data_IF_683250787718
#
_entry.id   IF_683250787718
#
_cell.length_a   1.000
_cell.length_b   1.000
_cell.length_c   1.000
_cell.angle_alpha   90.00
_cell.angle_beta   90.00
_cell.angle_gamma   90.00
#
_symmetry.space_group_name_H-M   'P 1'
#
loop_
_entity.id
_entity.type
_entity.pdbx_description
1 polymer ?
#
# COMPACT_ATOMS: atom_id res chain seq x y z
N UNK A 1 0.45 -7.84 14.89
CA UNK A 1 -0.86 -6.91 14.30
C UNK A 1 -0.32 -6.98 12.60
N UNK A 2 -1.30 -7.37 12.00
CA UNK A 2 -1.25 -7.67 10.73
C UNK A 2 -0.81 -6.77 9.83
N UNK A 3 -0.06 -7.01 8.87
CA UNK A 3 0.62 -5.98 7.73
C UNK A 3 -0.60 -5.14 6.75
N UNK A 4 -1.93 -5.38 7.02
CA UNK A 4 -3.06 -4.16 6.31
C UNK A 4 -3.10 -3.99 7.97
N UNK A 5 -3.28 -3.60 9.47
CA UNK A 5 -3.40 -2.97 10.02
C UNK A 5 -1.95 -1.74 9.85
N UNK A 6 -1.04 -2.19 9.63
CA UNK A 6 0.50 -1.08 9.42
C UNK A 6 -0.05 -0.74 8.06
N UNK A 7 -0.36 -0.86 7.09
CA UNK A 7 -0.75 0.06 6.44
C UNK A 7 -2.12 0.89 6.21
N UNK A 8 -2.76 0.48 6.46
CA UNK A 8 -3.79 1.66 7.31
C UNK A 8 -2.94 2.96 8.34
N UNK A 9 -2.66 1.82 9.63
CA UNK A 9 -2.01 3.27 10.25
C UNK A 9 -0.98 4.08 9.65
N UNK A 10 0.28 3.47 8.55
CA UNK A 10 1.11 4.21 7.78
C UNK A 10 0.55 5.09 6.72
N UNK A 11 -0.77 5.12 6.26
CA UNK A 11 -1.18 5.77 5.77
C UNK A 11 -2.03 6.83 5.81
N UNK A 12 -2.39 6.59 7.04
CA UNK A 12 -3.03 8.02 7.49
C UNK A 12 -1.88 8.53 8.38
N UNK A 13 -1.07 8.21 8.72
CA UNK A 13 0.19 9.04 9.28
C UNK A 13 0.88 9.53 8.43
N UNK A 14 0.48 9.29 6.92
CA UNK A 14 1.52 10.00 5.55
C UNK A 14 0.71 11.16 5.45
N UNK A 15 -0.31 11.26 5.70
CA UNK A 15 -1.48 12.60 4.94
C UNK A 15 -0.69 13.68 6.03
N UNK A 16 -0.04 13.64 7.66
CA UNK A 16 -0.01 14.85 7.84
C UNK A 16 1.57 14.60 8.47
N UNK A 17 2.52 13.58 7.93
CA UNK A 17 4.07 13.82 8.41
C UNK A 17 4.84 13.61 6.89
N UNK A 18 5.52 14.36 6.57
CA UNK A 18 5.50 14.57 5.16
C UNK A 18 7.10 13.77 5.49
N UNK A 19 8.01 13.78 6.59
CA UNK A 19 9.18 13.18 7.14
C UNK A 19 8.84 11.30 6.21
N UNK A 20 7.81 10.94 7.00
CA UNK A 20 7.30 9.63 6.70
C UNK A 20 7.27 9.32 5.26
N UNK A 21 6.54 10.13 4.73
CA UNK A 21 6.24 9.99 3.06
C UNK A 21 8.01 10.14 2.64
N UNK A 22 8.65 10.83 2.95
CA UNK A 22 9.86 10.56 1.74
C UNK A 22 10.57 9.72 2.24
N UNK A 23 10.08 8.92 3.61
CA UNK A 23 11.42 7.85 3.89
C UNK A 23 10.81 6.71 3.03
N UNK A 24 9.76 7.13 3.43
CA UNK A 24 8.64 5.11 2.79
C UNK A 24 9.05 5.33 1.20
N UNK A 25 9.08 6.53 0.79
CA UNK A 25 9.43 6.88 -1.03
C UNK A 25 10.78 6.59 -1.33
N UNK A 26 11.56 6.85 -0.21
CA UNK A 26 12.87 6.30 -0.34
C UNK A 26 13.13 4.49 -0.13
N UNK A 27 12.38 4.02 0.36
CA UNK A 27 12.56 2.84 1.30
C UNK A 27 11.82 1.90 0.06
N UNK A 28 10.65 2.41 -0.60
CA UNK A 28 9.58 1.61 -1.61
C UNK A 28 10.64 1.47 -2.98
N UNK A 29 10.48 -0.03 -3.45
CA UNK A 29 10.87 -0.48 -5.10
C UNK A 29 10.20 -0.83 -5.86
N UNK A 30 8.32 -0.37 -5.53
CA UNK A 30 7.78 -1.03 -6.27
C UNK A 30 7.37 -0.14 -7.29
N UNK A 31 6.92 -0.41 -8.44
CA UNK A 31 6.25 0.52 -9.58
C UNK A 31 5.64 1.35 -9.70
N UNK A 32 4.66 1.58 -8.36
CA UNK A 32 3.50 2.32 -7.96
C UNK A 32 4.06 3.82 -7.03
N UNK A 33 3.70 4.52 -6.63
CA UNK A 33 3.84 5.50 -5.79
C UNK A 33 3.40 4.85 -4.71
N UNK A 34 4.33 5.16 -3.59
CA UNK A 34 4.20 4.19 -2.12
C UNK A 34 2.94 4.52 -1.97
N UNK A 35 2.44 5.61 -1.71
CA UNK A 35 1.32 6.31 -1.03
C UNK A 35 -0.49 5.61 -1.50
N UNK A 36 0.02 5.39 -2.95
CA UNK A 36 -1.01 4.26 -3.77
C UNK A 36 -1.20 3.52 -3.71
N UNK A 37 -0.14 2.67 -3.28
CA UNK A 37 0.59 1.22 -2.78
C UNK A 37 -0.22 0.82 -1.52
N UNK A 38 0.09 2.31 -0.60
CA UNK A 38 -0.56 1.56 1.03
C UNK A 38 -2.46 2.26 0.82
N UNK A 39 -2.59 2.49 0.12
CA UNK A 39 -3.99 2.98 -0.33
C UNK A 39 -4.63 1.96 -0.27
N UNK A 40 -4.33 1.01 -2.07
CA UNK A 40 -4.22 -0.13 -1.91
C UNK A 40 -4.61 -1.51 -1.16
N UNK A 41 -3.50 -1.31 -0.33
CA UNK A 41 -3.62 -2.49 0.79
C UNK A 41 -4.77 -2.25 1.64
N UNK A 42 -4.77 -1.40 1.88
CA UNK A 42 -5.70 -0.61 3.27
C UNK A 42 -7.43 -1.05 2.66
N UNK A 43 -7.57 -0.25 1.38
CA UNK A 43 -8.86 -0.34 0.50
C UNK A 43 -8.70 -0.95 -1.19
N UNK A 44 -8.67 -2.62 -1.15
CA UNK A 44 -8.29 -2.93 -1.86
C UNK A 44 -9.54 -3.18 -2.88
N UNK A 45 -9.40 -2.94 -4.44
CA UNK A 45 -9.98 -2.55 -5.51
C UNK A 45 -10.81 -1.35 -5.98
N UNK A 46 -10.00 -0.48 -5.10
CA UNK A 46 -10.87 0.89 -4.97
C UNK A 46 -9.78 2.04 -5.71
N UNK A 47 -10.39 2.75 -6.42
CA UNK A 47 -9.44 4.08 -6.38
C UNK A 47 -8.84 5.04 -5.62
N UNK A 48 -7.71 5.17 -5.94
CA UNK A 48 -6.70 6.22 -4.84
C UNK A 48 -7.50 7.70 -4.92
N UNK A 49 -7.32 8.47 -4.09
CA UNK A 49 -7.78 9.62 -4.03
C UNK A 49 -7.43 10.18 -5.63
N UNK A 50 -6.16 9.90 -6.07
CA UNK A 50 -5.61 10.87 -7.24
C UNK A 50 -6.52 9.77 -8.53
N UNK A 51 -7.66 9.34 -7.69
CA UNK A 51 -8.08 8.48 -9.23
C UNK A 51 -7.52 7.14 -10.19
N UNK A 52 -6.43 6.56 -9.75
CA UNK A 52 -5.87 5.87 -10.23
C UNK A 52 -6.43 4.43 -9.47
N UNK A 53 -6.71 3.24 -10.27
CA UNK A 53 -7.44 2.43 -9.97
C UNK A 53 -6.09 1.31 -9.66
N UNK A 54 -6.45 0.36 -8.79
CA UNK A 54 -5.74 -0.34 -8.18
C UNK A 54 -5.42 -1.66 -9.67
N UNK A 55 -4.21 -2.09 -9.58
CA UNK A 55 -3.79 -2.66 -10.43
C UNK A 55 -4.39 -4.26 -10.37
N UNK A 56 -5.22 -4.64 -9.43
CA UNK A 56 -6.18 -5.68 -9.56
C UNK A 56 -6.58 -5.77 -9.85
N UNK A 57 -7.64 -4.99 -10.58
CA UNK A 57 -8.84 -4.53 -11.40
C UNK A 57 -9.08 -5.05 -12.68
N UNK A 58 -7.88 -5.38 -13.13
CA UNK A 58 -7.55 -6.02 -14.84
C UNK A 58 -7.35 -7.53 -14.55
N UNK A 59 -7.03 -7.69 -13.62
CA UNK A 59 -6.93 -9.18 -12.92
C UNK A 59 -7.93 -10.14 -13.61
N UNK A 60 -9.34 -10.18 -13.11
CA UNK A 60 -10.23 -10.62 -13.47
C UNK A 60 -10.74 -10.64 -14.71
N UNK A 61 -10.39 -9.68 -15.52
CA UNK A 61 -10.81 -9.98 -16.94
C UNK A 61 -9.94 -10.64 -17.51
N UNK A 62 -8.60 -10.27 -17.22
CA UNK A 62 -7.79 -11.34 -17.73
C UNK A 62 -7.91 -13.02 -17.17
N UNK A 63 -8.13 -13.16 -16.55
CA UNK A 63 -8.80 -14.52 -16.03
C UNK A 63 -9.68 -15.15 -16.45
N UNK A 64 -11.19 -14.21 -16.89
CA UNK A 64 -12.09 -14.08 -17.33
C UNK A 64 -12.02 -14.63 -18.77
N UNK A 65 -11.19 -13.75 -19.43
CA UNK A 65 -10.48 -14.02 -20.78
C UNK A 65 -9.94 -15.62 -21.28
N UNK A 66 -9.13 -15.95 -20.30
CA UNK A 66 -8.38 -17.12 -20.19
C UNK A 66 -9.28 -18.14 -20.02
N UNK A 67 -10.05 -18.37 -19.14
CA UNK A 67 -10.91 -19.15 -18.49
C UNK A 67 -11.71 -19.62 -19.24
N UNK A 68 -12.31 -18.66 -20.28
CA UNK A 68 -13.90 -18.65 -20.46
C UNK A 68 -13.88 -19.98 -21.59
N UNK A 69 -15.32 -20.31 -20.94
CA UNK A 69 -16.00 -21.86 -21.78
C UNK A 69 -15.89 -21.43 -23.46
N UNK A 70 -15.98 -19.94 -23.60
CA UNK A 70 -15.83 -19.72 -25.26
C UNK A 70 -14.52 -18.88 -25.42
N UNK A 71 -13.66 -19.27 -24.69
CA UNK A 71 -12.51 -19.30 -25.21
C UNK A 71 -12.11 -19.22 -26.76
N UNK A 72 -11.65 -18.43 -27.58
CA UNK A 72 -10.93 -19.08 -28.53
C UNK A 72 -9.41 -19.49 -28.36
N UNK A 73 -9.11 -20.30 -29.02
CA UNK A 73 -7.60 -20.76 -28.40
C UNK A 73 -7.05 -20.07 -30.02
N UNK A 74 -6.09 -19.15 -29.44
CA UNK A 74 -5.17 -18.09 -30.27
C UNK A 74 -3.46 -19.31 -30.18
N UNK A 75 -3.09 -18.68 -31.64
CA UNK A 75 -1.59 -19.55 -31.64
C UNK A 75 -0.59 -19.49 -29.77
N UNK A 76 -0.13 -20.82 -30.10
CA UNK A 76 0.64 -20.87 -28.86
C UNK A 76 2.10 -20.10 -29.53
N UNK A 77 2.57 -20.05 -28.49
CA UNK A 77 3.77 -19.45 -28.67
C UNK A 77 4.66 -19.18 -27.28
N UNK A 78 6.02 -20.12 -27.45
CA UNK A 78 6.87 -19.93 -26.56
C UNK A 78 7.44 -19.11 -26.09
N UNK A 79 7.75 -18.65 -25.02
CA UNK A 79 8.04 -17.32 -24.31
C UNK A 79 8.90 -18.02 -22.71
N UNK A 80 10.63 -17.46 -23.29
CA UNK A 80 10.86 -17.81 -21.64
C UNK A 80 10.61 -17.79 -20.42
N UNK A 81 10.27 -18.19 -19.07
CA UNK A 81 9.39 -18.19 -18.16
C UNK A 81 10.87 -17.19 -17.58
N UNK A 82 10.24 -15.44 -16.96
CA UNK A 82 11.33 -14.59 -16.31
C UNK A 82 12.11 -15.08 -14.60
N UNK A 83 11.46 -16.15 -14.40
CA UNK A 83 11.54 -17.05 -12.80
C UNK A 83 12.66 -17.99 -13.07
N UNK A 84 12.15 -18.50 -14.14
CA UNK A 84 13.22 -20.20 -14.17
C UNK A 84 14.06 -20.23 -15.24
N UNK A 85 13.75 -19.33 -16.25
CA UNK A 85 14.50 -19.11 -17.85
C UNK A 85 14.45 -20.39 -18.81
N UNK A 86 13.09 -21.34 -18.31
CA UNK A 86 12.66 -22.37 -19.49
C UNK A 86 11.80 -21.95 -19.97
N UNK A 87 11.88 -22.74 -21.25
CA UNK A 87 10.75 -22.18 -22.43
C UNK A 87 9.23 -22.89 -21.90
N UNK A 88 8.33 -21.60 -22.04
CA UNK A 88 6.58 -21.83 -22.04
C UNK A 88 5.94 -21.98 -22.85
N UNK A 89 5.50 -23.00 -23.31
CA UNK A 89 4.65 -22.80 -24.65
C UNK A 89 2.93 -22.01 -23.91
N UNK A 90 2.76 -21.80 -24.68
CA UNK A 90 0.96 -21.07 -23.86
C UNK A 90 0.65 -19.98 -24.96
N UNK A 91 -0.31 -19.69 -24.55
CA UNK A 91 -1.25 -18.70 -25.73
C UNK A 91 -0.79 -17.07 -25.19
N UNK A 92 -0.92 -16.35 -26.46
CA UNK A 92 -0.52 -14.63 -25.81
C UNK A 92 -1.48 -14.18 -24.12
N UNK A 93 -3.12 -14.67 -24.35
CA UNK A 93 -3.50 -14.83 -22.89
C UNK A 93 -2.87 -15.20 -22.12
N UNK A 94 -2.75 -16.38 -21.74
CA UNK A 94 -2.09 -17.09 -20.90
C UNK A 94 -0.61 -15.96 -20.34
N UNK A 95 0.23 -15.77 -21.36
CA UNK A 95 1.33 -15.32 -20.76
C UNK A 95 0.88 -13.67 -20.54
N UNK A 96 0.07 -13.01 -21.00
CA UNK A 96 -0.20 -12.16 -20.52
C UNK A 96 -0.68 -11.95 -18.95
N UNK A 97 -1.42 -13.01 -18.67
CA UNK A 97 -1.91 -13.45 -17.51
C UNK A 97 -0.75 -13.69 -16.90
N UNK A 98 -0.06 -14.42 -16.71
CA UNK A 98 1.19 -14.31 -15.78
C UNK A 98 1.60 -13.31 -15.66
N UNK A 99 2.45 -12.69 -16.55
CA UNK A 99 3.05 -11.42 -16.59
C UNK A 99 2.41 -10.68 -15.60
N UNK A 100 1.11 -10.35 -15.89
CA UNK A 100 -0.04 -9.74 -14.55
C UNK A 100 0.20 -10.06 -13.27
N UNK A 101 0.17 -11.42 -13.22
CA UNK A 101 0.13 -11.89 -11.70
C UNK A 101 1.77 -12.19 -11.19
N UNK A 102 2.63 -11.79 -11.76
CA UNK A 102 4.00 -11.94 -11.24
C UNK A 102 4.21 -10.49 -11.25
N UNK A 103 3.65 -9.14 -11.84
CA UNK A 103 3.87 -8.37 -11.39
C UNK A 103 3.32 -8.09 -10.04
N UNK A 104 2.29 -8.38 -10.09
CA UNK A 104 0.72 -7.70 -9.35
C UNK A 104 2.03 -9.04 -7.72
N UNK A 105 2.44 -9.76 -7.62
CA UNK A 105 3.34 -10.64 -6.85
C UNK A 105 4.13 -9.48 -5.88
N UNK A 106 5.35 -9.20 -7.32
CA UNK A 106 6.54 -8.02 -6.56
C UNK A 106 6.18 -6.87 -6.40
N UNK A 107 5.16 -6.37 -6.47
CA UNK A 107 4.70 -5.32 -6.19
C UNK A 107 3.96 -5.31 -4.96
N UNK A 108 3.34 -6.54 -4.27
CA UNK A 108 2.69 -6.66 -3.16
C UNK A 108 4.18 -7.28 -2.27
N UNK A 109 5.51 -7.58 -2.78
CA UNK A 109 6.36 -8.03 -2.19
C UNK A 109 7.26 -7.10 -1.80
N UNK A 110 7.43 -5.91 -2.80
CA UNK A 110 8.12 -4.88 -2.34
C UNK A 110 7.49 -3.98 -1.10
N UNK A 111 5.83 -3.61 -1.29
CA UNK A 111 5.23 -3.08 0.02
C UNK A 111 5.36 -4.18 1.08
N UNK A 112 5.22 -5.49 1.36
CA UNK A 112 5.45 -5.97 1.90
C UNK A 112 6.92 -5.57 3.45
N UNK A 113 7.87 -5.42 2.47
CA UNK A 113 9.44 -5.67 2.57
C UNK A 113 9.29 -4.09 3.65
N UNK A 114 8.71 -2.86 3.05
CA UNK A 114 8.36 -1.83 4.01
C UNK A 114 7.68 -1.14 4.89
N UNK A 115 6.34 -2.39 4.79
CA UNK A 115 5.27 -2.47 5.62
C UNK A 115 6.21 -3.06 6.96
N UNK A 116 7.46 -4.15 6.90
CA UNK A 116 7.85 -5.11 7.92
C UNK A 116 8.86 -4.10 8.65
N UNK A 117 9.85 -3.08 7.53
CA UNK A 117 10.58 -2.40 8.20
C UNK A 117 9.91 -0.83 9.10
N UNK A 118 8.62 -0.58 8.80
CA UNK A 118 8.25 0.87 9.10
C UNK A 118 7.37 0.32 10.71
N UNK A 119 7.64 -0.88 10.62
CA UNK A 119 6.31 -1.91 11.75
C UNK A 119 6.30 -1.17 13.08
N UNK A 120 7.48 -0.51 13.17
CA UNK A 120 7.89 0.07 14.64
C UNK A 120 8.18 1.40 14.82
N UNK A 121 7.47 2.29 13.93
CA UNK A 121 7.30 3.62 13.25
C UNK A 121 7.05 4.38 14.33
N UNK A 122 7.54 5.17 14.84
CA UNK A 122 7.11 5.53 16.63
C UNK A 122 6.02 6.98 15.73
N UNK A 123 5.79 7.57 14.64
CA UNK A 123 5.64 8.72 14.32
C UNK A 123 6.51 9.49 14.45
N UNK A 124 6.68 10.75 13.69
CA UNK A 124 7.18 11.63 13.67
C UNK A 124 7.14 12.35 14.94
N UNK A 125 7.88 11.80 16.12
CA UNK A 125 8.12 12.87 17.24
C UNK A 125 9.00 13.89 16.66
N UNK A 126 8.67 14.43 15.96
CA UNK A 126 9.03 15.71 15.94
C UNK A 126 9.93 16.41 17.62
N UNK A 127 11.16 15.43 18.28
CA UNK A 127 12.12 16.17 19.00
C UNK A 127 12.74 17.08 17.80
N UNK A 128 12.30 18.18 18.16
CA UNK A 128 12.81 19.92 18.33
C UNK A 128 13.98 19.46 18.64
N UNK A 129 15.08 18.52 18.41
CA UNK A 129 16.57 18.75 18.59
C UNK A 129 16.54 20.68 18.27
N UNK A 130 15.95 21.01 18.94
CA UNK A 130 16.75 22.02 19.41
C UNK A 130 17.78 22.12 20.15
N UNK A 131 18.84 22.14 19.25
CA UNK A 131 19.83 22.17 19.95
C UNK A 131 20.03 24.38 19.81
N UNK A 132 19.44 24.61 20.76
CA UNK A 132 19.67 25.77 21.51
C UNK A 132 21.48 25.54 21.28
N UNK A 133 21.77 26.08 20.23
CA UNK A 133 23.32 26.38 20.77
C UNK A 133 23.22 27.53 20.88
N UNK A 134 23.26 27.43 22.54
CA UNK A 134 23.35 28.94 23.63
C UNK A 134 24.68 29.89 22.71
N UNK A 135 24.02 30.74 21.93
CA UNK A 135 24.99 32.13 21.49
C UNK A 135 24.15 32.93 22.33
N UNK A 136 24.54 33.27 23.96
CA UNK A 136 24.32 35.04 24.38
C UNK A 136 24.23 35.99 23.08
N UNK A 137 23.73 36.66 22.46
CA UNK A 137 24.19 38.09 23.01
C UNK A 137 23.11 38.90 24.10
N UNK A 138 24.16 39.45 24.74
CA UNK A 138 23.14 40.46 25.85
C UNK A 138 22.05 41.35 25.31
N UNK A 139 21.29 41.50 26.48
CA UNK A 139 20.49 42.68 26.71
C UNK A 139 19.78 43.60 25.59
N UNK A 140 18.72 43.75 25.18
CA UNK A 140 18.11 44.84 25.29
C UNK A 140 16.21 44.56 24.28
N UNK A 141 15.83 45.24 25.07
CA UNK A 141 14.59 46.17 25.01
C UNK A 141 13.23 45.40 24.81
N UNK A 142 12.50 45.50 25.81
CA UNK A 142 11.38 45.32 26.31
C UNK A 142 10.24 45.89 24.98
N UNK A 143 8.82 45.00 25.17
CA UNK A 143 7.81 45.47 24.80
C UNK A 143 6.82 44.52 24.47
N UNK A 144 6.06 43.86 25.06
CA UNK A 144 4.34 44.00 25.59
C UNK A 144 3.30 44.22 24.17
N UNK A 145 2.48 42.91 23.90
CA UNK A 145 1.33 43.29 24.00
C UNK A 145 0.25 41.50 23.76
N UNK A 146 0.06 41.15 25.56
CA UNK A 146 -1.64 40.81 25.61
C UNK A 146 -2.02 39.36 24.94
N UNK A 147 -3.37 39.08 25.83
CA UNK A 147 -3.49 37.58 24.99
C UNK A 147 -4.95 37.53 24.64
N UNK A 148 -5.00 36.03 24.16
CA UNK A 148 -6.42 35.15 24.26
C UNK A 148 -6.39 33.82 24.51
N UNK A 149 -6.39 33.30 25.29
CA UNK A 149 -7.91 32.30 25.85
C UNK A 149 -8.39 31.38 24.60
N UNK A 150 -9.18 30.08 25.23
CA UNK A 150 -9.52 29.21 24.69
C UNK A 150 -9.40 28.16 23.71
N UNK A 151 -8.94 26.84 24.26
CA UNK A 151 -9.94 25.88 25.19
C UNK A 151 -11.26 24.96 23.89
N UNK A 152 -10.93 23.71 23.82
CA UNK A 152 -11.33 22.40 23.91
C UNK A 152 -12.33 22.32 22.51
N UNK A 153 -12.04 20.69 22.02
CA UNK A 153 -12.12 19.38 22.28
C UNK A 153 -13.46 19.28 22.08
N UNK A 154 -13.93 17.81 21.33
CA UNK A 154 -14.78 16.61 21.19
C UNK A 154 -15.31 17.10 19.60
N UNK A 155 -15.70 15.33 19.55
CA UNK A 155 -16.73 15.00 18.22
C UNK A 155 -15.71 13.82 17.36
N UNK A 156 -16.58 12.79 17.74
CA UNK A 156 -17.06 11.71 17.46
C UNK A 156 -17.24 10.87 16.50
N UNK A 157 -17.00 9.93 16.13
CA UNK A 157 -18.17 8.59 16.18
C UNK A 157 -17.91 8.16 14.34
N UNK A 158 -18.53 7.06 14.22
CA UNK A 158 -18.95 5.81 14.72
C UNK A 158 -17.90 4.51 14.06
N UNK A 159 -17.86 3.80 14.62
CA UNK A 159 -17.95 2.20 14.68
C UNK A 159 -18.80 1.30 13.54
N UNK A 160 -18.60 0.67 12.46
CA UNK A 160 -19.54 -0.21 12.27
C UNK A 160 -18.96 -1.07 11.50
N UNK A 161 -18.83 -2.50 12.44
CA UNK A 161 -18.46 -3.96 12.28
C UNK A 161 -19.32 -4.24 11.17
N UNK A 162 -18.52 -5.76 10.75
CA UNK A 162 -19.75 -6.67 10.17
C UNK A 162 -18.18 -8.00 10.27
N UNK A 163 -18.72 -9.16 10.94
CA UNK A 163 -18.02 -10.24 11.04
C UNK A 163 -18.70 -11.10 9.89
N UNK A 164 -18.11 -12.38 9.87
CA UNK A 164 -18.49 -13.64 9.42
C UNK A 164 -18.83 -13.56 7.80
N UNK A 165 -18.67 -15.02 7.12
CA UNK A 165 -17.25 -16.32 7.53
C UNK A 165 -16.92 -17.13 6.31
N UNK A 166 -16.07 -17.72 7.11
CA UNK A 166 -15.26 -19.05 6.15
C UNK A 166 -16.67 -20.07 6.44
N UNK A 167 -16.75 -21.12 5.52
CA UNK A 167 -17.42 -21.92 4.47
C UNK A 167 -16.44 -22.65 4.17
N UNK A 168 -15.85 -23.84 5.24
CA UNK A 168 -14.72 -24.17 4.49
C UNK A 168 -16.01 -25.71 4.38
N UNK A 169 -16.23 -26.07 3.10
CA UNK A 169 -16.18 -27.57 2.67
C UNK A 169 -15.43 -28.19 1.92
N UNK A 170 -14.26 -29.14 2.85
CA UNK A 170 -13.91 -30.15 2.22
C UNK A 170 -15.33 -31.09 1.65
N UNK A 171 -14.41 -32.15 0.37
CA UNK A 171 -15.18 -33.60 0.39
C UNK A 171 -15.62 -33.62 -1.12
N UNK A 172 -14.53 -34.26 -1.99
CA UNK A 172 -14.82 -35.65 -1.53
C UNK A 172 -13.74 -36.01 -3.05
N UNK A 173 -12.93 -37.03 -2.71
CA UNK A 173 -11.28 -37.33 -3.38
C UNK A 173 -12.34 -38.82 -3.80
N UNK A 174 -12.31 -39.30 -5.37
CA UNK A 174 -11.91 -40.66 -5.79
C UNK A 174 -12.92 -41.35 -5.82
N UNK A 175 -12.51 -42.64 -6.93
CA UNK A 175 -12.09 -42.96 -7.87
C UNK A 175 -13.08 -43.03 -9.35
#
# INVERSE_FOLDING_TARGET
>A
MTLKTVAGRLETAAETDLGLVIALRAAYRGRHDVQDALWWRAHPLSRTPGGRPDPLVGLGAEQAAVYSRTRIDGPLSEVADPDTGEPVSATIGEHRLRELTRLLAQDAAALDLVLVSFRAWPGAGYENDDRDTDVEPRRGARTNRRPVRGILLVGAGATAGLLIGVATTLALRTP
#
